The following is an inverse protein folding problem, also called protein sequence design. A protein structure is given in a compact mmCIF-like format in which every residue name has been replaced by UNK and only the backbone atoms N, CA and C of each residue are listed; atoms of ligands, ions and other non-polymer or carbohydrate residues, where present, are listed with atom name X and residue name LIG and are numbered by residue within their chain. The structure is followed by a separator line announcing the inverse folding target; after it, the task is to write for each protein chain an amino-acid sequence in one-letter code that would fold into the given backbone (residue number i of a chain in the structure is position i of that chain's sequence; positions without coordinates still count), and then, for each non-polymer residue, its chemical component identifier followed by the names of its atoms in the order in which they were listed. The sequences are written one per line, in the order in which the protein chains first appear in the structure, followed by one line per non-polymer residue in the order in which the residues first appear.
data_IF_805787827215
#
_entry.id   IF_805787827215
#
_cell.length_a   1.000
_cell.length_b   1.000
_cell.length_c   1.000
_cell.angle_alpha   90.00
_cell.angle_beta   90.00
_cell.angle_gamma   90.00
#
_symmetry.space_group_name_H-M   'P 1'
#
loop_
_entity.id
_entity.type
_entity.pdbx_description
1 polymer ?
#
# COMPACT_ATOMS: atom_id res chain seq x y z
N UNK A 1 4.64 -0.44 16.81
CA UNK A 1 3.44 -0.81 16.11
C UNK A 1 2.12 -1.18 16.78
N UNK A 2 1.14 -0.60 16.82
CA UNK A 2 -0.11 -1.38 17.43
C UNK A 2 -0.71 -1.24 16.63
N UNK A 3 -1.77 -1.99 16.61
CA UNK A 3 -3.22 -2.37 15.98
C UNK A 3 -3.49 -2.37 14.81
N UNK A 4 -2.61 -2.52 13.93
CA UNK A 4 -2.65 -2.52 12.78
C UNK A 4 -2.98 -3.92 11.89
N UNK A 5 -3.93 -4.59 11.60
CA UNK A 5 -4.24 -5.80 11.18
C UNK A 5 -4.09 -6.77 12.11
N UNK A 6 -3.52 -7.80 12.31
CA UNK A 6 -3.03 -9.22 12.93
C UNK A 6 -1.87 -8.72 13.85
N UNK A 7 -0.91 -7.05 13.94
CA UNK A 7 0.02 -6.68 14.60
C UNK A 7 -0.37 -6.15 15.84
N UNK A 8 -0.94 -6.73 17.32
CA UNK A 8 -1.31 -6.09 18.41
C UNK A 8 -0.59 -4.97 18.86
N UNK A 9 0.57 -5.15 19.05
CA UNK A 9 1.91 -4.48 19.58
C UNK A 9 3.14 -5.29 19.06
N UNK A 10 3.91 -4.54 18.44
CA UNK A 10 5.49 -4.12 17.80
C UNK A 10 6.38 -3.59 18.30
N UNK A 11 7.59 -4.41 18.83
CA UNK A 11 8.71 -2.90 18.96
C UNK A 11 9.92 -3.12 18.31
N UNK A 12 10.36 -2.95 17.10
CA UNK A 12 11.76 -3.14 16.31
C UNK A 12 12.73 -1.85 17.45
N UNK A 13 13.92 -2.65 17.66
CA UNK A 13 14.90 -1.36 19.00
C UNK A 13 15.76 -0.84 17.91
N UNK A 14 16.03 -0.82 16.83
CA UNK A 14 16.66 -0.37 15.95
C UNK A 14 16.54 -1.12 14.57
N UNK A 15 16.82 -0.64 13.53
CA UNK A 15 16.87 -0.50 12.12
C UNK A 15 18.62 -0.50 11.79
N UNK A 16 19.36 -1.80 10.62
CA UNK A 16 20.35 -1.30 10.27
C UNK A 16 20.04 -1.35 8.96
N UNK A 17 21.11 -0.60 8.32
CA UNK A 17 21.17 -0.45 6.66
C UNK A 17 20.19 -1.56 5.68
N UNK A 18 20.81 -2.66 6.31
CA UNK A 18 19.60 -4.33 5.77
C UNK A 18 19.05 -4.67 6.82
N UNK A 19 17.76 -4.93 6.56
CA UNK A 19 16.89 -5.53 7.67
C UNK A 19 16.25 -7.17 6.82
N UNK A 20 16.40 -8.02 7.46
CA UNK A 20 15.66 -9.26 6.76
C UNK A 20 14.69 -9.58 8.32
N UNK A 21 13.57 -9.49 7.09
CA UNK A 21 12.40 -10.04 8.39
C UNK A 21 11.98 -11.53 7.73
N UNK A 22 12.09 -12.72 8.73
CA UNK A 22 12.22 -14.12 8.70
C UNK A 22 10.55 -14.25 9.58
N UNK A 23 9.86 -15.43 8.87
CA UNK A 23 8.90 -16.18 9.63
C UNK A 23 7.75 -16.85 8.73
N UNK A 24 7.45 -17.74 9.45
CA UNK A 24 5.91 -18.46 8.72
C UNK A 24 5.17 -17.54 7.76
N UNK A 25 4.49 -18.40 6.76
CA UNK A 25 3.55 -17.59 5.96
C UNK A 25 2.53 -17.24 6.77
N UNK A 26 1.86 -16.02 6.54
CA UNK A 26 0.69 -15.21 7.06
C UNK A 26 1.37 -14.96 8.56
N UNK A 27 2.74 -14.79 8.79
CA UNK A 27 2.67 -14.25 10.74
C UNK A 27 2.91 -12.59 10.60
N UNK A 28 2.11 -11.59 9.41
CA UNK A 28 2.51 -11.07 9.33
C UNK A 28 3.79 -10.00 9.11
N UNK A 29 4.39 -10.68 8.41
CA UNK A 29 5.87 -9.98 7.61
C UNK A 29 5.21 -8.63 6.79
N UNK A 30 4.94 -9.14 5.44
CA UNK A 30 4.22 -8.05 4.93
C UNK A 30 3.24 -7.05 5.40
N UNK A 31 2.68 -7.45 6.72
CA UNK A 31 1.80 -5.96 7.01
C UNK A 31 3.00 -5.18 8.24
N UNK A 32 4.70 -5.69 8.81
CA UNK A 32 5.27 -5.28 9.33
C UNK A 32 5.49 -4.14 8.38
N UNK A 33 6.35 -4.39 6.78
CA UNK A 33 6.24 -3.56 5.94
C UNK A 33 5.43 -2.47 5.06
N UNK A 34 4.08 -2.58 5.16
CA UNK A 34 2.83 -1.82 5.07
C UNK A 34 2.69 -0.84 5.98
N UNK A 35 3.13 -1.47 7.25
CA UNK A 35 2.94 -0.59 8.55
C UNK A 35 3.71 0.50 8.67
N UNK A 36 5.27 0.10 8.33
CA UNK A 36 6.00 1.75 8.16
C UNK A 36 5.52 2.41 6.93
N UNK A 37 5.30 2.64 6.27
CA UNK A 37 4.37 3.10 4.79
C UNK A 37 3.49 4.11 5.70
N UNK A 38 3.18 4.11 6.74
CA UNK A 38 2.30 5.22 7.52
C UNK A 38 3.09 6.64 7.45
N UNK A 39 4.53 6.01 7.97
CA UNK A 39 5.76 7.12 7.92
C UNK A 39 6.23 8.32 7.09
N UNK A 40 5.41 7.22 5.79
CA UNK A 40 6.00 8.32 4.50
C UNK A 40 6.15 9.55 4.08
N UNK A 41 4.21 9.72 4.38
CA UNK A 41 4.09 10.89 4.10
C UNK A 41 3.42 11.76 5.10
N UNK A 42 3.88 12.80 5.71
CA UNK A 42 3.67 13.48 7.06
C UNK A 42 2.05 14.07 6.53
N UNK A 43 1.61 14.17 6.26
CA UNK A 43 0.24 15.56 5.61
C UNK A 43 -0.33 14.92 4.20
N UNK A 44 -1.45 13.55 4.62
CA UNK A 44 -2.01 13.32 3.91
C UNK A 44 -2.57 11.82 4.34
N UNK A 45 -3.78 11.97 4.36
CA UNK A 45 -4.85 10.36 4.68
C UNK A 45 -4.96 9.81 2.95
N UNK A 46 -4.48 10.18 1.88
CA UNK A 46 -4.24 9.49 0.80
C UNK A 46 -3.18 8.26 0.94
N UNK A 47 -2.13 8.43 2.33
CA UNK A 47 -1.26 7.43 1.92
C UNK A 47 -1.90 6.34 2.60
N UNK A 48 -2.93 6.75 3.54
CA UNK A 48 -3.36 5.25 4.13
C UNK A 48 -4.71 4.93 3.07
N UNK A 49 -5.32 5.35 2.43
CA UNK A 49 -5.85 4.90 1.46
C UNK A 49 -4.89 4.35 0.54
N UNK A 50 -3.67 4.85 0.35
CA UNK A 50 -2.95 3.95 -0.69
C UNK A 50 -2.66 2.48 -0.09
N UNK A 51 -2.46 2.50 1.04
CA UNK A 51 -1.56 1.02 1.80
C UNK A 51 -2.97 -0.04 1.78
N UNK A 52 -3.84 0.66 2.11
CA UNK A 52 -5.35 -0.49 2.04
C UNK A 52 -5.37 -0.62 1.37
N UNK A 53 -4.91 -0.09 -0.11
CA UNK A 53 -5.18 -1.02 -1.76
C UNK A 53 -4.37 -1.45 -2.23
N UNK A 54 -2.46 -1.29 -0.96
CA UNK A 54 -2.26 -2.10 -1.76
C UNK A 54 -2.15 -3.90 -2.00
N UNK A 55 -3.37 -4.47 -1.39
CA UNK A 55 -3.35 -5.69 -1.49
C UNK A 55 -4.55 -5.87 -2.78
N UNK A 56 -4.76 -5.00 -3.26
CA UNK A 56 -6.55 -4.68 -4.35
C UNK A 56 -5.09 -6.09 -5.35
N UNK A 57 -5.89 -7.21 -5.91
CA UNK A 57 -5.85 -8.11 -7.26
C UNK A 57 -6.95 -6.72 -8.11
N UNK A 58 -6.21 -7.13 -9.67
CA UNK A 58 -7.17 -6.42 -10.79
C UNK A 58 -8.24 -7.57 -10.62
N UNK A 59 -9.31 -7.92 -9.49
CA UNK A 59 -10.65 -8.25 -9.91
C UNK A 59 -11.81 -7.70 -9.93
N UNK A 60 -12.56 -8.37 -10.64
CA UNK A 60 -13.45 -7.69 -11.33
C UNK A 60 -15.04 -6.97 -10.13
N UNK A 61 -14.84 -7.80 -8.92
CA UNK A 61 -15.19 -7.18 -7.80
C UNK A 61 -14.07 -6.02 -6.77
N UNK A 62 -14.33 -4.84 -7.34
CA UNK A 62 -13.29 -4.19 -6.31
C UNK A 62 -14.53 -3.79 -5.22
N UNK A 63 -13.43 -3.75 -4.00
CA UNK A 63 -14.02 -3.85 -2.64
C UNK A 63 -14.18 -1.77 -2.68
N UNK A 64 -14.97 -1.36 -1.85
CA UNK A 64 -15.01 0.03 -1.87
C UNK A 64 -13.90 0.37 -1.49
N UNK A 65 -13.10 1.84 -1.35
CA UNK A 65 -12.18 2.44 -0.41
C UNK A 65 -12.28 2.39 0.75
N UNK A 66 -13.42 2.54 1.17
CA UNK A 66 -14.31 2.31 2.99
C UNK A 66 -13.47 0.74 3.31
N UNK A 67 -14.03 -0.22 2.89
CA UNK A 67 -13.69 -1.86 2.78
C UNK A 67 -12.44 -1.63 2.87
N UNK A 68 -11.55 -1.33 1.89
CA UNK A 68 -10.67 -1.98 1.80
C UNK A 68 -9.66 -1.06 3.17
N UNK A 69 -10.45 0.46 3.27
CA UNK A 69 -10.01 0.81 4.76
C UNK A 69 -9.87 0.71 5.94
N UNK A 70 -11.38 0.22 6.45
CA UNK A 70 -11.66 -0.62 7.41
C UNK A 70 -10.84 -1.80 7.75
N UNK A 71 -10.45 -2.72 6.45
CA UNK A 71 -9.67 -4.06 6.99
C UNK A 71 -8.35 -3.71 7.33
N UNK A 72 -7.58 -2.51 7.59
CA UNK A 72 -6.49 -2.15 8.42
C UNK A 72 -6.78 -2.07 9.78
N UNK A 73 -7.34 -2.17 9.92
CA UNK A 73 -7.80 -2.21 11.86
C UNK A 73 -7.66 -3.76 12.25
N UNK A 74 -7.24 -3.55 13.54
CA UNK A 74 -7.27 -4.60 14.30
C UNK A 74 -9.09 -5.25 14.45
N UNK A 75 -9.12 -6.66 14.41
CA UNK A 75 -10.94 -7.05 14.59
C UNK A 75 -10.23 -7.42 15.88
N UNK A 76 -9.38 -7.26 16.77
CA UNK A 76 -9.56 -7.25 18.44
C UNK A 76 -10.19 -5.97 18.86
N UNK A 77 -10.19 -4.89 18.56
CA UNK A 77 -10.38 -3.47 19.50
C UNK A 77 -11.59 -3.62 18.61
N UNK A 78 -12.96 -2.88 19.79
CA UNK A 78 -13.77 -2.23 19.48
C UNK A 78 -13.48 -0.74 19.25
N UNK A 79 -12.45 0.27 19.45
CA UNK A 79 -11.87 1.15 19.30
C UNK A 79 -10.83 1.13 18.14
N UNK A 80 -11.34 1.49 16.91
CA UNK A 80 -10.60 1.63 15.83
C UNK A 80 -9.49 2.34 15.26
N UNK A 81 -8.33 1.91 16.02
CA UNK A 81 -7.24 2.95 15.92
C UNK A 81 -5.36 1.98 15.54
N UNK A 82 -5.28 2.71 15.02
CA UNK A 82 -3.48 2.03 14.28
C UNK A 82 -2.66 3.34 14.86
N UNK A 83 -1.68 2.82 15.09
CA UNK A 83 -0.38 3.56 15.86
C UNK A 83 1.00 3.54 15.33
N UNK A 84 1.76 3.78 14.72
CA UNK A 84 3.41 3.51 13.92
C UNK A 84 4.19 4.64 14.90
N UNK A 85 5.22 4.06 15.31
CA UNK A 85 6.03 5.24 15.77
C UNK A 85 7.67 5.02 15.88
N UNK A 86 8.40 6.28 15.59
CA UNK A 86 9.70 5.35 15.92
C UNK A 86 10.79 6.69 15.82
N UNK A 87 12.13 7.00 15.91
CA UNK A 87 12.97 7.70 15.12
C UNK A 87 13.62 7.82 14.15
N UNK A 88 13.60 8.90 13.24
CA UNK A 88 14.31 9.18 12.29
C UNK A 88 15.13 10.30 12.20
N UNK A 89 16.21 10.00 11.41
CA UNK A 89 17.12 11.45 12.25
C UNK A 89 17.08 12.36 13.06
N UNK A 90 17.65 11.19 14.47
CA UNK A 90 17.35 12.14 15.57
C UNK A 90 15.88 12.58 16.05
N UNK A 91 14.99 12.57 15.05
CA UNK A 91 13.53 13.29 15.23
C UNK A 91 12.86 11.83 15.44
N UNK A 92 11.61 12.30 16.49
CA UNK A 92 10.61 11.85 16.76
C UNK A 92 9.72 11.62 14.91
N UNK A 93 9.19 10.66 14.95
CA UNK A 93 7.90 10.37 14.12
C UNK A 93 6.86 9.60 14.53
N UNK A 94 5.65 9.93 14.28
CA UNK A 94 4.90 9.19 14.62
C UNK A 94 3.49 9.10 13.30
N UNK A 95 3.05 7.90 13.39
CA UNK A 95 1.22 8.33 12.81
C UNK A 95 0.28 7.47 13.60
N UNK A 96 -1.04 8.21 13.86
CA UNK A 96 -1.81 8.07 14.88
C UNK A 96 -3.02 7.88 13.87
N UNK A 97 -3.74 7.00 13.49
CA UNK A 97 -5.17 7.04 13.11
C UNK A 97 -6.15 6.42 14.50
N UNK A 98 -7.10 7.04 14.36
CA UNK A 98 -8.04 6.86 15.51
C UNK A 98 -9.96 7.55 14.74
N UNK A 99 -11.03 6.42 15.18
CA UNK A 99 -11.88 7.09 14.89
C UNK A 99 -13.22 5.95 15.21
N UNK A 100 -14.25 5.99 14.70
CA UNK A 100 -15.63 4.76 14.43
C UNK A 100 -15.86 5.06 13.80
N UNK A 101 -17.12 3.67 13.73
CA UNK A 101 -18.05 3.45 12.72
C UNK A 101 -19.17 4.15 13.27
N UNK A 102 -20.12 4.52 12.14
CA UNK A 102 -21.29 5.33 12.49
C UNK A 102 -22.38 5.16 11.04
N UNK A 103 -23.54 5.11 11.78
CA UNK A 103 -24.47 5.07 9.99
C UNK A 103 -24.76 6.25 10.21
N UNK A 104 -24.81 6.48 8.54
CA UNK A 104 -24.99 7.84 8.07
C UNK A 104 -25.91 7.36 7.18
N UNK A 105 -27.07 8.85 6.87
CA UNK A 105 -27.90 8.41 5.57
C UNK A 105 -27.16 9.15 4.40
N UNK A 106 -27.37 8.43 3.27
CA UNK A 106 -27.07 9.28 2.27
C UNK A 106 -28.09 9.91 1.16
N UNK A 107 -28.00 10.51 0.28
CA UNK A 107 -28.69 11.40 0.01
C UNK A 107 -28.90 10.70 -1.80
N UNK A 108 -30.30 10.54 -2.03
CA UNK A 108 -30.29 9.67 -3.14
C UNK A 108 -30.18 10.36 -4.58
N UNK A 109 -29.89 11.64 -4.70
CA UNK A 109 -29.07 12.98 -5.27
C UNK A 109 -27.74 12.76 -5.57
N UNK A 110 -27.33 12.18 -4.93
CA UNK A 110 -25.54 11.71 -4.75
C UNK A 110 -25.76 11.28 -6.26
N UNK A 111 -25.18 11.60 -7.66
CA UNK A 111 -24.53 10.85 -8.38
C UNK A 111 -24.17 9.69 -8.28
N UNK A 112 -23.62 9.16 -7.43
CA UNK A 112 -22.43 7.78 -7.13
C UNK A 112 -23.24 6.75 -6.92
N UNK A 113 -24.54 6.60 -6.71
CA UNK A 113 -24.96 5.41 -5.99
C UNK A 113 -26.14 4.85 -7.45
N UNK A 114 -25.45 3.82 -8.13
CA UNK A 114 -26.43 3.39 -9.48
C UNK A 114 -28.05 3.17 -8.95
N UNK A 115 -29.19 3.54 -9.05
CA UNK A 115 -30.15 3.53 -8.43
C UNK A 115 -30.71 1.99 -7.83
N UNK A 116 -29.78 0.90 -8.66
CA UNK A 116 -30.07 -0.31 -7.77
C UNK A 116 -29.06 -0.98 -6.60
N UNK A 117 -28.39 0.20 -6.31
CA UNK A 117 -27.20 -0.34 -4.99
C UNK A 117 -27.64 0.80 -4.11
N UNK A 118 -28.93 1.41 -3.99
CA UNK A 118 -29.03 2.57 -3.26
C UNK A 118 -29.69 2.08 -1.89
N UNK A 119 -28.71 2.09 -0.56
CA UNK A 119 -29.27 2.48 0.57
C UNK A 119 -29.65 3.35 1.31
N UNK A 120 -30.72 4.06 1.24
CA UNK A 120 -30.52 5.11 2.53
C UNK A 120 -29.90 5.01 3.49
N UNK A 121 -29.48 4.31 3.87
CA UNK A 121 -28.20 4.38 4.96
C UNK A 121 -26.89 3.75 4.74
N UNK A 122 -25.79 4.23 4.69
CA UNK A 122 -24.52 3.06 5.02
C UNK A 122 -23.56 3.65 6.10
N UNK A 123 -22.19 2.77 6.53
CA UNK A 123 -21.37 2.72 7.05
C UNK A 123 -20.44 3.99 6.45
N UNK A 124 -20.22 4.42 7.84
CA UNK A 124 -19.34 5.85 7.40
C UNK A 124 -17.97 5.75 8.88
N UNK A 125 -16.61 5.33 8.22
CA UNK A 125 -15.72 5.85 9.03
C UNK A 125 -15.82 7.35 9.36
N UNK A 126 -15.71 7.79 11.02
CA UNK A 126 -15.43 8.92 11.02
C UNK A 126 -13.98 9.15 12.24
N UNK A 127 -13.06 10.05 11.92
CA UNK A 127 -12.01 10.00 12.59
C UNK A 127 -10.40 10.93 12.18
N UNK A 128 -10.02 10.85 13.23
CA UNK A 128 -8.50 11.37 12.80
C UNK A 128 -7.32 10.81 12.87
N UNK A 129 -6.65 11.15 11.66
CA UNK A 129 -4.93 11.14 11.31
C UNK A 129 -4.15 12.11 12.01
N UNK A 130 -3.21 11.85 13.00
CA UNK A 130 -2.06 12.36 13.52
C UNK A 130 -1.07 12.11 13.16
N UNK A 131 -0.42 12.62 12.85
CA UNK A 131 1.18 13.14 12.40
C UNK A 131 1.55 13.76 12.97
N UNK A 132 3.14 13.09 12.90
CA UNK A 132 4.78 14.08 13.98
C UNK A 132 5.81 13.86 13.13
N UNK A 133 6.12 14.76 13.14
CA UNK A 133 7.84 14.82 12.49
C UNK A 133 8.23 15.81 13.09
N UNK A 134 9.11 15.57 14.26
CA UNK A 134 9.90 15.88 15.56
C UNK A 134 9.13 16.78 16.37
N UNK A 135 8.80 18.37 16.48
CA UNK A 135 8.50 19.01 16.94
C UNK A 135 6.89 19.01 15.85
N UNK A 136 6.70 19.12 15.06
CA UNK A 136 5.38 19.42 14.08
C UNK A 136 4.83 18.33 14.34
N UNK A 137 3.48 18.92 14.56
CA UNK A 137 2.20 17.93 14.62
C UNK A 137 1.25 17.76 13.87
N UNK A 138 0.51 17.44 13.00
CA UNK A 138 -0.62 17.36 12.33
C UNK A 138 -1.60 16.77 12.50
N UNK A 139 -2.73 17.59 12.41
CA UNK A 139 -4.18 16.39 12.54
C UNK A 139 -5.15 16.77 10.97
N UNK A 140 -5.41 15.60 10.11
CA UNK A 140 -6.39 15.74 9.19
C UNK A 140 -7.71 14.74 10.02
N UNK A 141 -9.18 15.60 9.40
CA UNK A 141 -10.04 14.78 9.74
C UNK A 141 -10.24 13.49 8.67
N UNK A 142 -10.62 12.43 8.70
CA UNK A 142 -10.65 11.37 7.88
C UNK A 142 -12.38 11.32 8.15
N UNK A 143 -13.27 11.51 6.89
CA UNK A 143 -14.53 10.40 6.26
C UNK A 143 -14.17 9.89 4.99
N UNK A 144 -14.86 8.86 5.50
CA UNK A 144 -14.88 7.58 4.58
C UNK A 144 -15.98 7.01 4.79
N UNK A 145 -16.74 6.50 3.66
CA UNK A 145 -18.04 5.79 3.27
C UNK A 145 -17.92 4.90 1.94
N UNK A 146 -18.31 3.98 2.09
CA UNK A 146 -19.16 3.08 1.17
C UNK A 146 -19.02 3.40 -0.67
N UNK A 147 -19.35 4.78 -0.57
CA UNK A 147 -19.35 5.99 -2.22
C UNK A 147 -18.71 6.79 -2.11
N UNK A 148 -17.34 6.37 -1.13
CA UNK A 148 -16.32 7.31 -1.24
C UNK A 148 -15.52 7.25 -2.56
N UNK A 149 -15.23 8.49 -3.37
CA UNK A 149 -14.40 8.62 -4.65
C UNK A 149 -13.45 9.05 -4.07
N UNK A 150 -12.21 8.63 -4.79
CA UNK A 150 -10.80 9.56 -4.55
C UNK A 150 -10.34 9.59 -5.93
N UNK A 151 -11.13 10.08 -6.83
CA UNK A 151 -10.31 10.33 -8.14
C UNK A 151 -10.89 12.06 -8.08
N UNK A 152 -9.70 12.53 -8.32
CA UNK A 152 -9.22 14.47 -8.10
C UNK A 152 -8.75 14.39 -6.56
N UNK A 153 -8.34 13.17 -5.91
CA UNK A 153 -8.07 13.71 -4.47
C UNK A 153 -6.66 14.52 -4.49
N UNK A 154 -5.86 15.94 -4.85
CA UNK A 154 -4.67 16.19 -4.20
C UNK A 154 -3.89 15.25 -3.62
N UNK A 155 -2.75 14.84 -4.49
CA UNK A 155 -1.81 14.19 -4.17
C UNK A 155 -0.66 15.35 -3.23
N UNK A 156 -0.27 14.78 -1.63
CA UNK A 156 0.99 15.85 -1.83
C UNK A 156 2.31 15.17 -1.73
N UNK A 157 3.15 15.65 -2.44
CA UNK A 157 3.83 14.98 -3.33
C UNK A 157 5.36 15.26 -2.30
N UNK A 158 5.08 16.22 -1.07
CA UNK A 158 6.52 16.62 -0.06
C UNK A 158 6.23 15.17 0.95
N UNK A 159 7.16 14.47 0.89
CA UNK A 159 7.67 13.44 1.62
C UNK A 159 8.83 13.57 2.72
N UNK A 160 8.14 13.76 3.72
CA UNK A 160 9.43 13.84 5.00
C UNK A 160 10.60 12.58 4.94
N UNK A 161 9.80 11.55 4.59
CA UNK A 161 10.47 10.35 4.75
C UNK A 161 10.49 9.50 3.64
N UNK A 162 11.42 9.47 2.73
CA UNK A 162 11.59 8.64 1.76
C UNK A 162 10.95 7.04 1.60
N UNK A 163 10.08 6.91 1.39
CA UNK A 163 9.76 5.03 1.34
C UNK A 163 9.40 4.28 0.44
N UNK A 164 10.21 3.58 -0.81
CA UNK A 164 9.89 2.72 -1.71
C UNK A 164 9.35 1.60 -0.89
N UNK A 165 8.45 1.20 -0.98
CA UNK A 165 7.47 0.08 -1.16
C UNK A 165 7.21 -0.92 -2.10
N UNK A 166 7.73 -2.08 -2.69
CA UNK A 166 8.07 -2.77 -3.71
C UNK A 166 7.02 -4.11 -3.35
N UNK A 167 5.62 -4.14 -3.87
CA UNK A 167 4.92 -5.55 -3.38
C UNK A 167 5.13 -6.49 -4.31
N UNK A 168 5.05 -7.90 -3.18
CA UNK A 168 5.12 -9.03 -3.97
C UNK A 168 4.39 -9.14 -5.39
N UNK A 169 3.25 -8.82 -5.85
CA UNK A 169 2.38 -8.88 -7.12
C UNK A 169 2.60 -7.69 -7.81
N UNK A 170 3.81 -7.12 -7.50
CA UNK A 170 4.03 -6.08 -8.69
C UNK A 170 4.92 -6.52 -9.90
N UNK A 171 5.00 -8.09 -9.92
CA UNK A 171 5.26 -8.39 -11.14
C UNK A 171 4.28 -8.73 -11.48
N UNK A 172 3.07 -9.19 -11.31
CA UNK A 172 1.60 -9.68 -12.34
C UNK A 172 0.55 -8.29 -12.85
N UNK A 173 0.97 -7.23 -12.30
CA UNK A 173 0.15 -6.10 -12.53
C UNK A 173 0.97 -5.24 -13.70
N UNK A 174 2.21 -5.97 -13.68
CA UNK A 174 2.65 -5.31 -15.63
C UNK A 174 3.65 -3.84 -15.58
N UNK A 175 4.12 -4.27 -16.41
CA UNK A 175 5.37 -3.81 -17.06
C UNK A 175 6.71 -3.43 -16.41
N UNK A 176 7.06 -4.59 -15.22
CA UNK A 176 8.67 -4.24 -14.92
C UNK A 176 9.43 -4.38 -15.45
N UNK A 177 9.38 -6.14 -16.47
CA UNK A 177 10.10 -6.43 -17.68
C UNK A 177 10.27 -5.08 -18.54
N UNK A 178 8.97 -4.48 -19.29
CA UNK A 178 9.01 -3.64 -19.87
C UNK A 178 9.95 -2.58 -19.69
N UNK A 179 9.59 -1.82 -18.46
CA UNK A 179 10.51 -1.07 -18.09
C UNK A 179 12.06 -1.49 -17.86
N UNK A 180 12.66 -2.43 -17.39
CA UNK A 180 14.28 -2.93 -17.74
C UNK A 180 14.33 -2.98 -18.92
N UNK A 181 13.36 -3.62 -19.93
CA UNK A 181 14.05 -3.56 -21.49
C UNK A 181 14.26 -2.31 -22.01
N UNK A 182 13.34 -1.07 -21.74
CA UNK A 182 13.65 0.39 -22.22
C UNK A 182 14.82 0.75 -21.46
N UNK A 183 15.41 0.01 -20.76
CA UNK A 183 16.98 1.11 -20.33
C UNK A 183 18.12 0.10 -20.55
N UNK A 184 18.44 0.23 -21.58
CA UNK A 184 19.78 -1.03 -21.40
C UNK A 184 20.69 -0.59 -20.40
N UNK A 185 21.41 0.25 -20.06
CA UNK A 185 21.99 -0.01 -18.28
C UNK A 185 21.70 -0.59 -17.41
N UNK A 186 20.00 0.26 -16.79
CA UNK A 186 19.17 -0.88 -16.60
C UNK A 186 19.25 -2.47 -16.48
N UNK A 187 18.53 -2.80 -17.97
CA UNK A 187 18.67 -4.20 -18.40
C UNK A 187 20.08 -5.41 -17.77
N UNK A 188 21.42 -4.37 -18.16
CA UNK A 188 22.11 -5.37 -17.75
C UNK A 188 22.51 -5.40 -16.58
N UNK A 189 22.65 -4.49 -15.66
CA UNK A 189 21.95 -4.72 -14.13
C UNK A 189 21.70 -5.29 -13.45
N UNK A 190 20.14 -5.69 -14.27
CA UNK A 190 19.31 -7.08 -14.03
C UNK A 190 19.68 -8.12 -14.39
N UNK A 191 20.29 -8.06 -15.48
CA UNK A 191 20.89 -9.72 -16.06
C UNK A 191 22.22 -10.05 -15.27
N UNK A 192 23.46 -9.32 -14.68
CA UNK A 192 24.02 -9.49 -14.14
C UNK A 192 23.66 -9.92 -12.31
N UNK A 193 22.47 -9.52 -11.66
CA UNK A 193 22.19 -9.80 -10.67
C UNK A 193 20.95 -11.23 -10.92
N UNK A 194 20.65 -11.29 -12.19
CA UNK A 194 20.25 -12.88 -12.08
C UNK A 194 21.02 -13.70 -12.19
N UNK A 195 22.46 -13.52 -13.14
CA UNK A 195 23.47 -14.77 -13.36
C UNK A 195 23.76 -15.04 -12.00
N UNK A 196 23.56 -14.27 -10.80
CA UNK A 196 24.11 -14.76 -9.16
C UNK A 196 23.12 -15.88 -8.80
N UNK A 197 21.87 -16.07 -9.46
CA UNK A 197 21.47 -16.90 -9.11
C UNK A 197 21.30 -18.18 -10.55
N UNK A 198 21.22 -18.04 -11.66
CA UNK A 198 21.53 -18.92 -12.84
C UNK A 198 22.06 -18.33 -13.54
N UNK A 199 23.75 -19.06 -14.07
CA UNK A 199 24.98 -18.33 -14.64
C UNK A 199 24.44 -18.11 -16.57
N UNK A 200 23.42 -19.12 -16.57
CA UNK A 200 22.99 -19.59 -18.21
C UNK A 200 22.06 -18.33 -18.58
N UNK A 201 21.81 -17.34 -17.40
CA UNK A 201 20.79 -16.51 -17.86
C UNK A 201 21.84 -15.23 -18.86
N UNK A 202 21.00 -15.39 -20.23
CA UNK A 202 21.99 -14.53 -20.85
C UNK A 202 20.88 -13.05 -21.49
N UNK A 203 19.66 -13.37 -21.16
CA UNK A 203 19.01 -12.02 -21.40
C UNK A 203 17.56 -11.85 -20.88
N UNK A 204 17.08 -10.72 -21.23
CA UNK A 204 15.40 -10.58 -20.81
C UNK A 204 14.84 -10.02 -21.63
N UNK A 205 13.34 -10.40 -23.00
CA UNK A 205 13.10 -10.14 -23.76
C UNK A 205 11.70 -10.11 -23.82
N UNK A 206 10.94 -9.09 -24.37
CA UNK A 206 9.67 -9.60 -24.68
C UNK A 206 9.08 -10.02 -26.39
N UNK A 207 8.90 -11.22 -25.69
CA UNK A 207 8.79 -11.70 -27.78
C UNK A 207 7.03 -11.59 -28.12
N UNK A 208 6.41 -12.04 -28.97
CA UNK A 208 5.13 -12.13 -29.28
C UNK A 208 4.61 -13.31 -29.15
N UNK A 209 3.38 -13.67 -28.85
CA UNK A 209 2.81 -15.07 -28.91
C UNK A 209 2.63 -14.94 -30.05
N UNK A 210 2.46 -16.64 -30.30
CA UNK A 210 2.59 -16.73 -32.25
C UNK A 210 0.63 -16.80 -32.04
N UNK A 211 0.22 -17.75 -31.10
CA UNK A 211 -1.11 -18.32 -31.00
C UNK A 211 -2.08 -16.84 -30.57
N UNK A 212 -2.11 -16.38 -29.65
CA UNK A 212 -2.83 -15.06 -28.93
C UNK A 212 -2.28 -13.58 -29.23
N UNK A 213 -1.60 -13.55 -30.16
CA UNK A 213 -0.74 -12.17 -30.69
C UNK A 213 -0.31 -11.11 -29.43
N UNK A 214 -0.20 -11.61 -28.28
CA UNK A 214 -0.29 -10.99 -27.02
C UNK A 214 1.72 -10.71 -26.49
N UNK A 215 2.04 -9.91 -26.53
CA UNK A 215 3.42 -9.71 -25.52
C UNK A 215 3.74 -10.69 -24.37
N UNK A 216 4.53 -11.49 -24.06
CA UNK A 216 5.18 -12.70 -23.79
C UNK A 216 6.46 -11.77 -23.18
N UNK A 217 6.81 -12.43 -21.73
CA UNK A 217 8.06 -11.73 -21.12
C UNK A 217 9.02 -12.95 -20.85
N UNK A 218 10.11 -13.23 -21.21
CA UNK A 218 11.05 -14.54 -21.76
C UNK A 218 12.29 -13.99 -21.40
N UNK A 219 12.82 -15.06 -20.45
CA UNK A 219 14.12 -15.26 -19.86
C UNK A 219 15.09 -16.05 -20.93
N UNK A 220 16.02 -15.32 -21.82
CA UNK A 220 16.74 -15.99 -22.56
C UNK A 220 18.19 -16.76 -21.83
N UNK A 221 18.47 -18.16 -21.87
CA UNK A 221 19.35 -18.92 -20.99
C UNK A 221 20.29 -19.20 -22.57
N UNK A 222 21.51 -19.36 -22.43
CA UNK A 222 22.28 -20.17 -23.21
C UNK A 222 21.90 -21.11 -23.68
N UNK A 223 21.50 -21.52 -25.02
CA UNK A 223 21.58 -23.18 -25.66
C UNK A 223 22.70 -24.33 -25.22
#
# INVERSE_FOLDING_TARGET
MENYRGIKDLVIPSLNTINLIVGDNNCGKTSVLEAIQFLKTPNSYTNCIRISRQRELITINRNSVYENFITMFSKSNEDLRISVSGKYADKDISYKLQGKINRVLVDSNDDFVAESIYNEETEAFKGIAQYQFGTIIKKEKIELTNYTKISGILINEKNEIKIVYISPFEHLTGNVVTQIIKNDEYKKICILALQLFDPEIEDILILKNEVSNRPIEYIKHKT
#
